data_IF_023072058700
#
_entry.id   IF_023072058700
#
_cell.length_a   1.000
_cell.length_b   1.000
_cell.length_c   1.000
_cell.angle_alpha   90.00
_cell.angle_beta   90.00
_cell.angle_gamma   90.00
#
_symmetry.space_group_name_H-M   'P 1'
#
loop_
_entity.id
_entity.type
_entity.pdbx_description
1 polymer ?
#
# COMPACT_ATOMS: atom_id res chain seq x y z
N UNK A 1 -8.48 17.21 -22.28
CA UNK A 1 -8.83 18.75 -22.99
C UNK A 1 -8.79 19.56 -21.53
N UNK A 2 -7.41 19.98 -21.11
CA UNK A 2 -7.30 20.73 -19.71
C UNK A 2 -8.62 21.79 -19.39
N UNK A 3 -9.42 21.79 -18.12
CA UNK A 3 -10.45 22.44 -17.68
C UNK A 3 -9.88 23.38 -17.23
N UNK A 4 -9.05 24.26 -18.34
CA UNK A 4 -8.89 25.87 -18.24
C UNK A 4 -10.29 26.51 -17.65
N UNK A 5 -9.88 26.54 -16.54
CA UNK A 5 -11.47 26.76 -15.15
C UNK A 5 -11.87 28.17 -16.01
N UNK A 6 -13.09 28.11 -16.00
CA UNK A 6 -14.26 29.02 -16.22
C UNK A 6 -13.77 30.31 -15.34
N UNK A 7 -12.47 30.66 -15.13
CA UNK A 7 -12.07 31.59 -14.38
C UNK A 7 -12.37 33.15 -14.82
N UNK A 8 -12.42 33.22 -16.26
CA UNK A 8 -12.83 34.45 -16.84
C UNK A 8 -14.43 34.85 -16.96
N UNK A 9 -15.17 34.25 -16.72
CA UNK A 9 -16.86 34.05 -16.78
C UNK A 9 -17.34 33.86 -15.65
N UNK A 10 -17.35 32.97 -14.42
CA UNK A 10 -17.64 32.15 -13.40
C UNK A 10 -16.28 32.19 -12.38
N UNK A 11 -16.81 32.83 -10.77
CA UNK A 11 -15.80 32.63 -9.85
C UNK A 11 -15.78 33.66 -9.05
N UNK A 12 -14.91 33.63 -7.73
CA UNK A 12 -15.25 34.20 -6.51
C UNK A 12 -14.67 35.92 -6.51
N UNK A 13 -14.11 35.91 -8.02
CA UNK A 13 -13.48 37.13 -7.73
C UNK A 13 -13.91 37.19 -9.51
N UNK A 14 -15.03 37.72 -10.27
CA UNK A 14 -15.20 37.65 -11.22
C UNK A 14 -16.53 38.43 -11.15
N UNK A 15 -16.09 39.67 -11.98
CA UNK A 15 -17.42 40.94 -12.68
C UNK A 15 -18.33 40.39 -13.13
N UNK A 16 -19.67 40.05 -12.84
CA UNK A 16 -20.59 39.72 -13.99
C UNK A 16 -21.37 40.82 -14.50
N UNK A 17 -20.96 40.64 -15.70
CA UNK A 17 -21.13 41.65 -16.95
C UNK A 17 -22.17 40.90 -18.12
N UNK A 18 -23.00 41.89 -18.07
CA UNK A 18 -24.59 41.20 -19.73
C UNK A 18 -23.39 40.51 -20.61
N UNK A 19 -22.27 40.65 -21.54
CA UNK A 19 -21.40 40.22 -22.13
C UNK A 19 -20.68 38.98 -21.81
N UNK A 20 -20.37 38.49 -20.28
CA UNK A 20 -20.14 37.08 -20.25
C UNK A 20 -21.12 36.42 -19.49
N UNK A 21 -22.25 37.07 -19.46
CA UNK A 21 -23.28 35.83 -18.95
C UNK A 21 -23.96 35.12 -20.82
N UNK A 22 -23.75 36.47 -21.39
CA UNK A 22 -24.21 36.06 -23.02
C UNK A 22 -23.28 35.08 -23.39
N UNK A 23 -21.89 34.83 -23.15
CA UNK A 23 -20.98 34.28 -23.71
C UNK A 23 -21.23 32.95 -22.97
N UNK A 24 -21.45 32.68 -21.47
CA UNK A 24 -21.74 31.62 -20.64
C UNK A 24 -22.95 30.90 -21.66
N UNK A 25 -23.71 31.80 -21.55
CA UNK A 25 -25.70 30.81 -22.03
C UNK A 25 -25.08 30.21 -23.48
N UNK A 26 -24.38 31.10 -24.62
CA UNK A 26 -23.68 30.57 -25.96
C UNK A 26 -23.22 29.29 -25.61
N UNK A 27 -21.99 29.15 -24.65
CA UNK A 27 -21.01 28.29 -24.51
C UNK A 27 -21.64 26.67 -23.99
N UNK A 28 -22.53 27.31 -22.71
CA UNK A 28 -23.38 25.80 -22.25
C UNK A 28 -24.26 25.69 -23.35
N UNK A 29 -25.14 26.19 -24.42
CA UNK A 29 -25.77 25.54 -25.06
C UNK A 29 -25.02 24.85 -25.69
N UNK A 30 -24.07 25.37 -26.57
CA UNK A 30 -22.99 24.70 -27.66
C UNK A 30 -22.22 23.26 -26.90
N UNK A 31 -22.22 23.36 -25.57
CA UNK A 31 -21.29 21.98 -25.26
C UNK A 31 -22.54 20.80 -24.76
N UNK A 32 -24.17 21.52 -24.42
CA UNK A 32 -25.05 20.73 -24.53
C UNK A 32 -25.62 20.01 -26.04
N UNK A 33 -25.59 20.57 -26.93
CA UNK A 33 -25.49 20.25 -28.47
C UNK A 33 -24.86 19.11 -28.87
N UNK A 34 -23.27 19.29 -28.45
CA UNK A 34 -22.37 18.57 -28.86
C UNK A 34 -22.05 17.38 -27.53
N UNK A 35 -22.41 17.33 -26.53
CA UNK A 35 -22.37 16.62 -25.82
C UNK A 35 -22.72 14.96 -26.24
N UNK A 36 -23.73 14.80 -27.06
CA UNK A 36 -24.11 13.45 -27.48
C UNK A 36 -22.71 13.11 -29.07
N UNK A 37 -22.45 13.83 -29.22
CA UNK A 37 -20.72 13.57 -30.19
C UNK A 37 -19.88 13.95 -29.71
N UNK A 38 -19.35 14.18 -28.52
CA UNK A 38 -18.14 14.57 -27.93
C UNK A 38 -18.21 13.29 -27.30
N UNK A 39 -16.84 12.34 -28.42
CA UNK A 39 -15.76 11.66 -27.32
C UNK A 39 -15.39 12.14 -26.14
N UNK A 40 -16.11 11.32 -25.31
CA UNK A 40 -15.19 11.51 -24.05
C UNK A 40 -13.56 11.63 -23.53
N UNK A 41 -13.05 12.18 -23.80
CA UNK A 41 -11.95 12.46 -23.44
C UNK A 41 -11.73 12.42 -22.37
N UNK A 42 -10.74 11.06 -21.43
CA UNK A 42 -10.95 10.68 -20.30
C UNK A 42 -10.99 11.37 -19.53
N UNK A 43 -11.32 11.52 -18.32
CA UNK A 43 -11.67 12.56 -17.30
C UNK A 43 -10.36 12.51 -16.89
N UNK A 44 -9.40 13.42 -16.17
CA UNK A 44 -8.66 13.45 -15.14
C UNK A 44 -8.48 12.98 -14.40
N UNK A 45 -10.08 12.34 -14.07
CA UNK A 45 -9.90 11.46 -13.03
C UNK A 45 -9.84 10.24 -13.14
N UNK A 46 -9.72 9.80 -14.18
CA UNK A 46 -10.23 8.37 -14.94
C UNK A 46 -8.74 7.62 -15.80
N UNK A 47 -7.88 8.66 -16.50
CA UNK A 47 -6.22 8.59 -16.84
C UNK A 47 -5.41 7.80 -15.47
N UNK A 48 -5.16 6.61 -15.89
CA UNK A 48 -4.06 6.05 -15.20
C UNK A 48 -2.84 6.59 -15.98
N UNK A 49 -1.95 7.45 -14.98
CA UNK A 49 -0.84 7.96 -15.60
C UNK A 49 0.41 7.45 -14.80
N UNK A 50 0.72 6.33 -15.40
CA UNK A 50 2.06 5.41 -15.19
C UNK A 50 3.24 6.22 -14.91
N UNK A 51 3.55 7.85 -14.90
CA UNK A 51 4.83 8.59 -14.40
C UNK A 51 4.02 9.41 -13.50
N UNK A 52 3.18 9.87 -13.41
CA UNK A 52 2.29 10.89 -12.27
C UNK A 52 1.95 9.78 -10.99
N UNK A 53 0.91 8.89 -11.22
CA UNK A 53 0.56 7.75 -10.70
C UNK A 53 1.76 6.99 -10.03
N UNK A 54 2.91 7.09 -9.10
CA UNK A 54 3.47 5.80 -8.91
C UNK A 54 2.60 4.38 -8.52
N UNK A 55 2.25 3.82 -8.68
CA UNK A 55 0.64 2.97 -8.30
C UNK A 55 1.46 2.77 -7.07
N UNK A 56 0.18 2.56 -6.34
CA UNK A 56 0.23 2.68 -5.33
C UNK A 56 0.23 1.01 -4.90
N UNK A 57 1.73 0.23 -5.06
CA UNK A 57 1.34 -1.47 -4.70
C UNK A 57 0.47 -1.89 -3.76
N UNK A 58 -0.02 -0.92 -3.02
CA UNK A 58 -0.75 -1.63 -1.94
C UNK A 58 -2.11 -1.09 -2.88
N UNK A 59 -2.87 -0.30 -4.06
CA UNK A 59 -4.12 -0.24 -4.55
C UNK A 59 -5.13 -1.44 -4.77
N UNK A 60 -4.20 -2.84 -4.55
CA UNK A 60 -5.06 -4.34 -4.50
C UNK A 60 -5.65 -4.50 -2.96
N UNK A 61 -4.85 -3.85 -2.22
CA UNK A 61 -5.40 -4.53 -0.54
C UNK A 61 -6.37 -3.52 0.00
N UNK A 62 -6.79 -2.66 -0.75
CA UNK A 62 -8.09 -1.45 -0.20
C UNK A 62 -7.51 -0.54 0.41
N UNK A 63 -8.06 0.42 0.81
CA UNK A 63 -7.80 1.58 1.27
C UNK A 63 -7.07 2.00 2.65
N UNK A 64 -6.39 3.12 2.97
CA UNK A 64 -5.46 2.95 3.51
C UNK A 64 -5.43 2.93 5.20
N UNK A 65 -7.24 2.61 5.26
CA UNK A 65 -7.80 2.73 6.46
C UNK A 65 -8.24 1.96 6.55
N UNK A 66 -8.84 0.68 5.88
CA UNK A 66 -8.42 -0.71 5.75
C UNK A 66 -7.55 -1.51 5.91
N UNK A 67 -6.30 -0.94 5.10
CA UNK A 67 -4.50 -1.89 5.46
C UNK A 67 -4.62 -1.77 6.64
N UNK A 68 -4.68 -0.23 7.25
CA UNK A 68 -4.32 -0.11 8.58
C UNK A 68 -4.91 -0.95 9.77
N UNK A 69 -6.24 -1.42 9.66
CA UNK A 69 -7.57 -2.20 10.31
C UNK A 69 -6.83 -3.65 9.85
N UNK A 70 -6.37 -4.09 9.11
CA UNK A 70 -5.89 -5.33 8.37
C UNK A 70 -4.53 -5.82 9.56
N UNK A 71 -3.83 -4.80 8.97
CA UNK A 71 -2.31 -4.36 9.91
C UNK A 71 -2.24 -4.73 11.34
N UNK A 72 -3.27 -3.66 12.14
CA UNK A 72 -3.51 -4.10 13.42
C UNK A 72 -4.03 -5.19 13.88
N UNK A 73 -5.04 -6.19 13.46
CA UNK A 73 -6.06 -7.28 13.80
C UNK A 73 -4.84 -7.97 13.51
N UNK A 74 -3.73 -8.13 12.30
CA UNK A 74 -3.18 -9.45 12.31
C UNK A 74 -2.08 -9.22 13.21
N UNK A 75 -1.50 -8.02 13.98
CA UNK A 75 -0.53 -8.06 14.75
C UNK A 75 -1.42 -8.62 16.16
N UNK A 76 -2.34 -8.10 16.35
CA UNK A 76 -3.11 -8.88 18.19
C UNK A 76 -3.30 -10.23 17.54
N UNK A 77 -3.43 -11.02 16.49
CA UNK A 77 -3.71 -11.99 16.00
C UNK A 77 -2.34 -13.36 16.37
N UNK A 78 -1.17 -12.26 15.81
CA UNK A 78 0.21 -13.11 15.95
C UNK A 78 0.52 -13.16 17.68
N UNK A 79 0.01 -11.90 18.57
CA UNK A 79 0.28 -11.92 19.60
C UNK A 79 -0.35 -12.67 20.30
N UNK A 80 -1.26 -12.86 20.56
CA UNK A 80 -2.52 -14.08 21.07
C UNK A 80 -1.73 -15.63 20.43
N UNK A 81 -1.39 -15.47 19.77
CA UNK A 81 -0.79 -16.89 18.70
C UNK A 81 0.50 -17.42 19.77
N UNK A 82 1.25 -16.79 19.84
CA UNK A 82 2.34 -16.95 20.81
C UNK A 82 2.50 -16.86 22.10
N UNK A 83 1.28 -15.72 22.83
CA UNK A 83 1.55 -16.15 23.93
C UNK A 83 0.46 -17.30 24.31
N UNK A 84 -0.06 -17.72 24.03
CA UNK A 84 -1.15 -19.17 23.95
C UNK A 84 0.16 -20.04 24.26
N UNK A 85 1.24 -20.05 23.34
CA UNK A 85 2.21 -21.00 23.38
C UNK A 85 2.89 -20.79 24.64
N UNK A 86 2.91 -19.65 25.17
CA UNK A 86 3.85 -19.75 26.24
C UNK A 86 4.91 -18.61 26.01
N UNK A 87 4.80 -17.83 25.11
CA UNK A 87 5.74 -17.07 24.47
C UNK A 87 5.60 -15.86 25.48
N UNK A 88 6.90 -14.68 25.76
CA UNK A 88 6.64 -13.24 25.71
C UNK A 88 7.26 -12.49 24.69
N UNK A 89 6.68 -11.24 24.62
CA UNK A 89 6.81 -10.53 23.11
C UNK A 89 7.52 -8.98 23.37
N UNK A 90 7.92 -8.97 22.63
CA UNK A 90 8.45 -6.94 23.00
C UNK A 90 8.68 -6.71 21.49
N UNK A 91 7.63 -5.62 21.06
CA UNK A 91 7.95 -4.54 19.66
C UNK A 91 9.21 -4.05 18.98
N UNK A 92 9.56 -4.47 18.23
CA UNK A 92 10.68 -3.35 17.75
C UNK A 92 10.79 -2.42 17.02
N UNK A 93 9.63 -1.72 17.05
CA UNK A 93 8.89 -0.64 15.99
C UNK A 93 10.20 0.81 15.54
N UNK A 94 11.07 0.71 16.05
CA UNK A 94 12.08 1.40 16.51
C UNK A 94 13.54 1.09 15.93
N UNK A 95 13.65 0.00 15.48
CA UNK A 95 15.42 -0.22 15.04
C UNK A 95 14.94 -1.44 13.79
N UNK A 96 15.55 -0.80 12.87
CA UNK A 96 15.80 -1.28 11.51
C UNK A 96 16.22 -2.75 11.46
N UNK A 97 15.82 -3.45 12.29
CA UNK A 97 16.15 -4.73 12.02
C UNK A 97 15.60 -6.08 11.45
N UNK A 98 14.32 -5.56 10.46
CA UNK A 98 13.44 -6.29 9.89
C UNK A 98 12.45 -7.16 9.92
N UNK A 99 12.16 -6.95 10.99
CA UNK A 99 11.42 -7.90 11.75
C UNK A 99 10.35 -6.82 13.18
N UNK A 100 9.09 -6.92 13.18
CA UNK A 100 8.13 -6.16 14.07
C UNK A 100 8.67 -6.69 15.35
N UNK A 101 8.49 -7.93 15.95
CA UNK A 101 8.45 -8.86 17.30
C UNK A 101 9.84 -9.60 17.70
N UNK A 102 9.90 -9.51 18.56
CA UNK A 102 11.05 -10.55 19.33
C UNK A 102 9.92 -11.40 20.09
N UNK A 103 9.56 -12.43 20.10
CA UNK A 103 9.25 -13.42 20.78
C UNK A 103 10.24 -14.24 21.65
N UNK A 104 9.95 -14.54 23.10
CA UNK A 104 10.96 -15.06 23.54
C UNK A 104 10.22 -16.39 24.43
N UNK A 105 10.89 -17.70 24.45
CA UNK A 105 10.58 -18.32 24.80
C UNK A 105 11.59 -19.22 26.09
N UNK A 106 11.83 -19.26 26.96
CA UNK A 106 13.04 -19.76 27.88
C UNK A 106 14.29 -19.48 26.85
N UNK A 107 14.92 -20.36 26.11
CA UNK A 107 16.46 -19.81 25.76
C UNK A 107 15.84 -19.28 24.18
N UNK A 108 14.67 -19.72 23.57
CA UNK A 108 14.75 -20.14 22.08
C UNK A 108 14.17 -18.38 22.26
N UNK A 109 14.46 -17.20 20.95
CA UNK A 109 14.24 -15.94 20.89
C UNK A 109 13.48 -16.00 19.31
N UNK A 110 12.27 -15.82 18.63
CA UNK A 110 11.88 -15.63 17.58
C UNK A 110 11.88 -14.22 17.14
N UNK A 111 12.28 -13.93 16.00
CA UNK A 111 12.31 -12.66 15.14
C UNK A 111 11.08 -12.57 14.53
N UNK A 112 9.86 -12.37 14.64
CA UNK A 112 9.06 -12.35 13.77
C UNK A 112 8.26 -11.12 12.97
N UNK A 113 8.28 -11.09 11.59
CA UNK A 113 7.81 -10.17 10.85
C UNK A 113 6.47 -10.48 10.25
N UNK A 114 4.93 -9.83 10.55
CA UNK A 114 3.92 -9.90 10.40
C UNK A 114 3.23 -9.58 9.38
N UNK A 115 2.59 -10.38 8.43
CA UNK A 115 1.64 -9.91 7.07
C UNK A 115 0.57 -10.47 7.55
N UNK A 116 -0.09 -9.70 7.37
CA UNK A 116 -1.96 -9.70 7.05
C UNK A 116 -2.65 -9.33 5.83
N UNK A 117 -3.32 -10.09 5.72
CA UNK A 117 -4.65 -9.41 4.33
C UNK A 117 -5.94 -10.25 4.99
N UNK A 118 -7.10 -9.27 4.65
CA UNK A 118 -8.60 -9.63 5.05
C UNK A 118 -9.31 -10.64 4.69
N UNK A 119 -8.43 -11.19 2.92
CA UNK A 119 -8.86 -12.39 2.48
C UNK A 119 -8.22 -13.29 2.82
N UNK A 120 -8.74 -15.00 2.38
CA UNK A 120 -8.43 -16.23 2.78
C UNK A 120 -7.52 -16.68 1.94
N UNK A 121 -6.58 -16.15 0.82
CA UNK A 121 -5.39 -16.24 0.02
C UNK A 121 -4.07 -15.06 0.40
N UNK A 122 -3.52 -15.88 0.74
CA UNK A 122 -1.88 -15.14 1.30
C UNK A 122 -1.42 -14.18 0.33
N UNK A 123 -1.08 -13.08 0.50
CA UNK A 123 -0.22 -12.19 -0.55
C UNK A 123 -0.02 -10.90 0.46
N UNK A 124 1.55 -10.55 0.28
CA UNK A 124 2.39 -9.88 1.15
C UNK A 124 3.25 -9.34 0.23
N UNK A 125 4.24 -7.78 0.66
CA UNK A 125 5.18 -7.48 -0.15
C UNK A 125 5.92 -7.31 1.30
N UNK A 126 7.38 -7.75 1.02
CA UNK A 126 8.64 -7.69 1.67
C UNK A 126 9.48 -6.31 1.23
N UNK A 127 9.25 -5.22 2.54
CA UNK A 127 10.18 -4.13 2.20
C UNK A 127 12.14 -5.00 2.58
N UNK A 128 12.59 -3.79 1.48
CA UNK A 128 14.06 -4.12 1.52
C UNK A 128 14.99 -4.21 2.71
N UNK A 129 14.66 -4.15 3.82
CA UNK A 129 14.92 -4.27 5.21
C UNK A 129 14.44 -5.55 5.75
N UNK A 130 13.08 -5.97 5.42
CA UNK A 130 12.46 -7.14 5.56
C UNK A 130 13.09 -8.22 5.27
N UNK A 131 13.43 -8.21 3.62
CA UNK A 131 14.12 -8.97 2.86
C UNK A 131 15.56 -9.45 3.64
N UNK A 132 16.27 -7.85 3.47
CA UNK A 132 17.81 -8.66 3.88
C UNK A 132 18.15 -8.83 4.98
N UNK A 133 17.67 -7.85 5.89
CA UNK A 133 18.11 -7.84 7.18
C UNK A 133 17.89 -9.20 7.96
N UNK A 134 16.12 -9.13 7.57
CA UNK A 134 15.36 -10.25 8.40
C UNK A 134 15.83 -11.31 7.65
N UNK A 135 15.11 -11.57 6.28
CA UNK A 135 14.61 -13.21 5.47
C UNK A 135 16.14 -13.54 5.19
N UNK A 136 17.25 -12.79 5.03
CA UNK A 136 18.40 -13.31 4.24
C UNK A 136 19.35 -13.63 4.97
N UNK A 137 19.38 -13.06 6.45
CA UNK A 137 20.72 -12.99 7.17
C UNK A 137 20.18 -13.39 8.71
N UNK A 138 18.91 -13.30 9.08
CA UNK A 138 18.55 -13.58 10.14
C UNK A 138 17.87 -15.26 10.32
N UNK A 139 18.74 -15.99 11.28
CA UNK A 139 18.27 -17.25 11.41
C UNK A 139 16.84 -17.75 11.60
N UNK A 140 17.03 -16.81 13.40
CA UNK A 140 15.58 -16.57 14.16
C UNK A 140 14.30 -16.16 13.03
N UNK A 141 14.18 -15.48 12.04
CA UNK A 141 13.66 -14.74 11.51
C UNK A 141 12.41 -15.88 10.94
N UNK A 142 10.91 -15.19 11.24
CA UNK A 142 9.78 -16.10 10.94
C UNK A 142 9.10 -15.03 9.94
N UNK A 143 8.38 -15.48 9.47
CA UNK A 143 7.16 -14.74 8.82
C UNK A 143 5.76 -15.18 9.38
N UNK A 144 4.91 -14.81 10.06
CA UNK A 144 3.90 -14.70 10.69
C UNK A 144 2.83 -14.45 9.53
N UNK A 145 2.40 -14.97 8.77
CA UNK A 145 1.22 -14.69 7.46
C UNK A 145 0.02 -14.87 8.07
N UNK A 146 -1.05 -13.69 8.46
CA UNK A 146 -2.26 -13.82 8.81
C UNK A 146 -3.12 -13.99 7.62
N UNK A 147 -4.30 -14.76 7.10
CA UNK A 147 -5.46 -14.59 6.16
C UNK A 147 -6.90 -14.52 7.12
N UNK A 148 -8.09 -13.65 6.64
CA UNK A 148 -8.96 -13.51 6.98
C UNK A 148 -8.66 -12.53 8.48
N UNK A 149 -7.84 -11.73 8.39
CA UNK A 149 -7.35 -10.61 9.22
C UNK A 149 -8.37 -10.20 10.37
N UNK A 150 -9.51 -9.47 9.67
CA UNK A 150 -10.57 -8.82 9.94
C UNK A 150 -12.05 -9.68 10.42
N UNK A 151 -11.76 -10.94 10.78
CA UNK A 151 -12.84 -12.29 11.06
C UNK A 151 -12.46 -12.64 12.19
N UNK A 152 -13.77 -12.91 12.84
CA UNK A 152 -13.87 -13.39 14.23
C UNK A 152 -12.77 -14.95 14.36
N UNK A 153 -12.30 -15.24 13.68
CA UNK A 153 -11.15 -16.24 13.63
C UNK A 153 -10.05 -16.38 12.84
N UNK A 154 -9.52 -15.63 12.68
CA UNK A 154 -8.04 -14.88 11.47
C UNK A 154 -6.92 -16.21 12.39
N UNK A 155 -6.41 -16.20 10.86
CA UNK A 155 -5.27 -17.67 10.72
C UNK A 155 -4.34 -17.40 10.53
N UNK A 156 -3.22 -17.81 11.58
CA UNK A 156 -1.71 -17.69 11.55
C UNK A 156 -1.82 -18.31 11.34
N UNK A 157 -0.48 -18.62 10.20
CA UNK A 157 0.98 -19.60 9.62
C UNK A 157 1.95 -18.72 9.55
N UNK A 158 2.84 -19.66 10.40
CA UNK A 158 4.16 -19.44 10.61
C UNK A 158 5.31 -20.23 9.74
N UNK A 159 6.13 -19.23 8.92
CA UNK A 159 6.90 -19.88 8.00
C UNK A 159 8.70 -19.42 8.65
N UNK A 160 9.54 -20.35 8.74
CA UNK A 160 10.70 -20.05 9.00
C UNK A 160 11.26 -19.93 7.40
N UNK A 161 12.73 -19.13 7.07
CA UNK A 161 13.13 -18.74 5.79
C UNK A 161 12.95 -20.35 4.60
N UNK A 162 13.59 -21.35 5.14
CA UNK A 162 13.32 -22.49 3.75
C UNK A 162 11.60 -22.52 3.60
N UNK A 163 10.67 -22.65 4.55
CA UNK A 163 9.74 -23.07 4.41
C UNK A 163 8.37 -22.24 3.48
N UNK A 164 8.85 -20.95 3.83
CA UNK A 164 8.45 -19.50 2.85
C UNK A 164 8.90 -19.85 1.55
N UNK A 165 10.24 -20.15 1.22
CA UNK A 165 10.78 -20.50 -0.37
C UNK A 165 10.17 -21.65 -1.05
N UNK A 166 9.45 -22.56 0.02
CA UNK A 166 8.83 -23.58 -0.58
C UNK A 166 7.61 -23.50 -1.12
N UNK A 167 6.91 -22.61 -0.23
CA UNK A 167 5.11 -22.22 0.33
C UNK A 167 5.25 -20.94 -1.43
N UNK A 168 6.23 -20.07 -1.12
CA UNK A 168 5.82 -19.06 -1.86
C UNK A 168 7.21 -18.50 -2.87
N UNK A 169 6.29 -18.41 -4.40
CA UNK A 169 7.22 -17.71 -5.04
C UNK A 169 7.66 -16.40 -5.31
N UNK A 170 8.84 -15.88 -4.32
CA UNK A 170 8.69 -14.03 -4.19
C UNK A 170 9.70 -13.97 -5.44
N UNK A 171 9.00 -12.80 -6.43
CA UNK A 171 9.18 -11.71 -7.27
C UNK A 171 9.72 -10.40 -6.66
N UNK A 172 10.72 -10.07 -7.52
CA UNK A 172 11.39 -8.46 -6.54
C UNK A 172 9.85 -7.63 -7.45
N UNK A 173 9.15 -6.83 -6.98
CA UNK A 173 8.32 -5.71 -7.12
C UNK A 173 8.60 -4.34 -7.45
N UNK A 174 9.85 -4.32 -6.74
CA UNK A 174 10.67 -2.74 -7.17
C UNK A 174 12.12 -2.90 -7.24
N UNK A 175 12.67 -2.53 -8.19
CA UNK A 175 13.75 -1.97 -7.96
C UNK A 175 14.16 -0.51 -8.27
N UNK A 176 15.10 -0.08 -6.94
CA UNK A 176 15.70 1.43 -7.08
C UNK A 176 17.22 1.65 -7.24
N UNK A 177 17.14 2.13 -8.25
CA UNK A 177 18.63 2.36 -8.91
C UNK A 177 19.33 4.29 -8.76
N UNK A 178 20.02 3.79 -7.98
CA UNK A 178 21.22 5.03 -7.70
C UNK A 178 21.89 5.28 -8.47
N UNK A 179 22.37 6.54 -8.75
CA UNK A 179 23.92 6.89 -9.51
C UNK A 179 25.26 6.61 -8.50
N UNK A 180 25.99 5.80 -9.10
CA UNK A 180 27.21 5.44 -8.22
C UNK A 180 28.56 5.97 -8.97
N UNK A 181 28.79 7.55 -8.97
CA UNK A 181 29.80 8.25 -9.06
C UNK A 181 30.79 6.89 -8.88
N UNK A 182 32.06 6.84 -9.51
CA UNK A 182 32.85 6.76 -10.11
C UNK A 182 34.00 7.59 -9.05
N UNK A 183 34.93 6.66 -8.07
CA UNK A 183 35.95 8.02 -7.58
C UNK A 183 36.89 8.37 -8.38
N UNK A 184 37.14 9.66 -8.15
CA UNK A 184 37.86 10.08 -9.28
C UNK A 184 39.16 9.38 -8.71
N UNK A 185 39.83 9.58 -9.90
CA UNK A 185 41.38 8.57 -9.93
C UNK A 185 42.50 9.63 -9.53
#
# INVERSE_FOLDING_TARGET
>A
MKQGKYSFLDGPNVTKTENKERVQARLKSLMARLASVAIHNPNEHTVFDPELDQADPLRGFGSPEHRKAVELAAEDAVIAYYIKQGYSYQRTTHLPCGYDFIFTRKQSALHVEVKGTAGATPRFFLTRNEHNAGLMLNPNWRLAMVTSALSDAPQVTEYNPRQLKEAFSLEPYVYIGAFAPKPEL
#
